data_IF_242751814783
#
_entry.id   IF_242751814783
#
_cell.length_a   1.000
_cell.length_b   1.000
_cell.length_c   1.000
_cell.angle_alpha   90.00
_cell.angle_beta   90.00
_cell.angle_gamma   90.00
#
_symmetry.space_group_name_H-M   'P 1'
#
loop_
_entity.id
_entity.type
_entity.pdbx_description
1 polymer ?
#
# COMPACT_ATOMS: atom_id res chain seq x y z
N UNK A 1 -7.64 3.11 -19.65
CA UNK A 1 -8.10 3.63 -18.59
C UNK A 1 -6.75 4.74 -18.23
N UNK A 2 -6.72 5.50 -17.61
CA UNK A 2 -5.95 6.74 -17.22
C UNK A 2 -5.52 6.57 -15.72
N UNK A 3 -4.55 6.01 -15.36
CA UNK A 3 -4.45 6.97 -13.58
C UNK A 3 -4.59 7.99 -13.36
N UNK A 4 -5.08 8.79 -12.42
CA UNK A 4 -4.76 10.51 -12.01
C UNK A 4 -4.08 10.25 -10.69
N UNK A 5 -4.17 8.78 -9.47
CA UNK A 5 -2.96 9.21 -8.64
C UNK A 5 -2.85 8.00 -8.82
N UNK A 6 -1.42 8.48 -8.28
CA UNK A 6 -0.37 7.13 -7.33
C UNK A 6 -0.75 7.01 -6.24
N UNK A 7 -0.87 5.92 -5.14
CA UNK A 7 -1.42 5.97 -3.57
C UNK A 7 0.11 5.20 -2.93
N UNK A 8 0.71 4.47 -3.89
CA UNK A 8 1.73 4.04 -3.04
C UNK A 8 3.34 4.05 -3.37
N UNK A 9 3.60 5.05 -2.84
CA UNK A 9 5.16 5.60 -3.20
C UNK A 9 6.42 6.11 -1.84
N UNK A 10 7.35 5.86 -2.13
CA UNK A 10 8.16 5.86 -0.78
C UNK A 10 9.54 7.02 -1.03
N UNK A 11 9.90 7.71 -0.36
CA UNK A 11 10.60 8.96 -0.18
C UNK A 11 12.69 8.21 0.52
N UNK A 12 13.26 8.60 0.94
CA UNK A 12 14.38 8.52 1.24
C UNK A 12 13.87 8.30 2.97
N UNK A 13 12.44 8.98 3.72
CA UNK A 13 12.34 8.32 4.99
C UNK A 13 12.28 7.23 4.88
N UNK A 14 12.07 6.20 3.75
CA UNK A 14 11.71 5.15 4.25
C UNK A 14 13.30 4.47 4.49
N UNK A 15 14.10 4.71 4.07
CA UNK A 15 15.29 4.55 4.45
C UNK A 15 16.32 3.59 3.14
N UNK A 16 15.37 2.97 1.95
CA UNK A 16 15.49 2.34 1.55
C UNK A 16 14.84 2.65 -0.17
N UNK A 17 14.53 4.10 -0.61
CA UNK A 17 14.18 4.32 -1.08
C UNK A 17 14.94 5.96 -1.38
N UNK A 18 15.23 6.53 -2.84
CA UNK A 18 16.32 7.12 -2.98
C UNK A 18 16.05 8.55 -4.01
N UNK A 19 14.50 9.30 -3.57
CA UNK A 19 13.92 10.26 -4.04
C UNK A 19 13.56 11.11 -2.62
N UNK A 20 13.79 12.31 -2.70
CA UNK A 20 12.92 13.55 -2.20
C UNK A 20 11.83 13.26 -2.17
N UNK A 21 10.60 13.90 -1.30
CA UNK A 21 9.45 14.29 -1.43
C UNK A 21 9.44 14.92 -2.49
N UNK A 22 9.74 16.25 -2.87
CA UNK A 22 9.96 16.48 -3.87
C UNK A 22 10.37 16.53 -5.08
N UNK A 23 11.05 15.39 -5.35
CA UNK A 23 11.44 14.64 -6.69
C UNK A 23 10.29 14.17 -7.66
N UNK A 24 9.55 13.14 -6.34
CA UNK A 24 8.75 12.14 -6.61
C UNK A 24 7.88 12.99 -7.25
N UNK A 25 7.47 14.46 -6.21
CA UNK A 25 6.18 15.01 -6.73
C UNK A 25 6.14 16.08 -7.88
N UNK A 26 7.50 16.29 -8.02
CA UNK A 26 7.98 16.67 -9.48
C UNK A 26 7.75 15.77 -10.58
N UNK A 27 8.18 14.21 -10.37
CA UNK A 27 7.91 13.21 -11.15
C UNK A 27 6.43 13.04 -11.48
N UNK A 28 6.10 12.98 -10.29
CA UNK A 28 4.30 12.76 -10.57
C UNK A 28 4.07 13.56 -11.21
N UNK A 29 4.02 15.05 -11.15
CA UNK A 29 3.63 16.06 -12.62
C UNK A 29 3.94 15.87 -13.43
N UNK A 30 5.06 15.83 -14.01
CA UNK A 30 5.93 15.69 -15.25
C UNK A 30 4.56 14.46 -16.21
N UNK A 31 4.41 13.15 -14.63
CA UNK A 31 3.83 12.59 -15.72
C UNK A 31 2.19 12.62 -15.77
N UNK A 32 1.68 13.80 -15.40
CA UNK A 32 0.15 14.34 -15.30
C UNK A 32 -0.49 13.92 -14.84
N UNK A 33 -0.42 13.61 -13.45
CA UNK A 33 -0.92 12.95 -12.45
C UNK A 33 -1.51 14.39 -11.55
N UNK A 34 -2.83 13.95 -11.20
CA UNK A 34 -3.34 15.19 -10.38
C UNK A 34 -2.99 14.78 -9.07
N UNK A 35 -2.34 13.87 -8.51
CA UNK A 35 -2.47 13.40 -7.00
C UNK A 35 -1.02 12.22 -6.40
N UNK A 36 -0.32 12.56 -5.91
CA UNK A 36 0.57 11.28 -5.28
C UNK A 36 0.57 11.32 -4.07
N UNK A 37 0.38 9.97 -3.32
CA UNK A 37 1.07 9.44 -2.01
C UNK A 37 1.57 9.18 -1.78
N UNK A 38 2.44 10.47 -0.86
CA UNK A 38 3.91 9.73 0.13
C UNK A 38 3.34 8.72 1.16
N UNK A 39 3.77 7.61 1.40
CA UNK A 39 2.96 6.29 2.16
C UNK A 39 4.38 5.73 2.62
N UNK A 40 5.50 6.60 3.17
CA UNK A 40 6.47 5.87 3.85
C UNK A 40 6.38 4.85 5.21
N UNK A 41 7.13 3.92 4.67
CA UNK A 41 7.29 2.97 5.94
C UNK A 41 7.52 3.28 7.15
N UNK A 42 6.04 2.54 7.75
CA UNK A 42 6.00 3.06 9.45
C UNK A 42 6.73 2.65 10.41
N UNK A 43 7.41 2.79 11.78
CA UNK A 43 8.73 2.32 12.69
C UNK A 43 9.23 1.31 12.64
N UNK A 44 8.53 -0.11 12.75
CA UNK A 44 9.01 -1.43 12.92
C UNK A 44 9.79 -1.75 11.89
N UNK A 45 9.63 -1.29 10.56
CA UNK A 45 10.25 -1.75 9.33
C UNK A 45 11.51 -1.15 9.24
N UNK A 46 12.43 -2.09 9.52
CA UNK A 46 14.04 -1.69 9.78
C UNK A 46 14.90 -0.83 8.77
N UNK A 47 15.18 0.60 9.17
CA UNK A 47 15.68 1.57 8.29
C UNK A 47 14.90 2.79 7.83
N UNK A 48 13.71 2.21 8.54
CA UNK A 48 12.97 3.72 8.31
C UNK A 48 12.93 4.87 8.77
N UNK A 49 11.99 6.20 9.00
CA UNK A 49 11.90 7.46 9.53
C UNK A 49 11.29 6.91 10.90
N UNK A 50 11.86 8.17 12.14
CA UNK A 50 11.25 7.72 13.05
C UNK A 50 10.15 8.47 13.32
N UNK A 51 8.91 7.71 14.24
CA UNK A 51 7.74 8.39 14.75
C UNK A 51 7.50 9.73 14.39
N UNK A 52 8.45 10.48 14.86
CA UNK A 52 8.33 12.39 14.47
C UNK A 52 7.65 12.62 13.16
N UNK A 53 8.71 11.94 12.15
CA UNK A 53 8.46 12.34 10.80
C UNK A 53 6.59 12.08 10.63
N UNK A 54 5.92 11.13 10.80
CA UNK A 54 4.74 10.69 11.03
C UNK A 54 3.64 12.10 12.12
N UNK A 55 4.05 12.35 13.18
CA UNK A 55 3.50 13.36 13.25
C UNK A 55 3.89 14.79 13.10
N UNK A 56 5.28 15.11 12.27
CA UNK A 56 5.13 16.58 12.19
C UNK A 56 4.77 16.45 10.20
N UNK A 57 4.07 15.75 9.41
CA UNK A 57 3.30 15.89 8.77
C UNK A 57 2.68 17.00 7.82
N UNK A 58 1.87 17.10 8.87
CA UNK A 58 0.83 17.95 8.90
C UNK A 58 1.04 19.36 8.96
N UNK A 59 2.89 19.93 8.84
CA UNK A 59 3.27 21.13 8.54
C UNK A 59 3.47 21.43 6.85
N UNK A 60 3.12 19.97 6.46
CA UNK A 60 3.92 20.00 4.78
C UNK A 60 2.37 20.26 4.08
N UNK A 61 2.67 21.42 3.57
CA UNK A 61 1.60 21.89 1.95
C UNK A 61 1.04 20.29 1.46
N UNK A 62 0.00 20.31 1.01
CA UNK A 62 -0.86 19.11 0.56
C UNK A 62 -0.56 19.42 -1.03
N UNK A 63 0.06 20.70 -1.16
CA UNK A 63 -0.46 21.22 -3.12
C UNK A 63 1.27 21.11 -3.54
N UNK A 64 2.25 20.69 -4.69
CA UNK A 64 3.16 20.75 -4.96
C UNK A 64 3.22 20.25 -6.54
N UNK A 65 3.88 21.50 -7.49
CA UNK A 65 4.15 21.30 -8.66
C UNK A 65 2.61 21.66 -9.46
N UNK A 66 1.33 21.49 -8.83
CA UNK A 66 -0.13 22.01 -9.71
C UNK A 66 -0.59 20.29 -9.35
N UNK A 67 0.17 19.61 -8.52
CA UNK A 67 -0.88 18.10 -7.86
C UNK A 67 -1.01 18.12 -6.53
N UNK A 68 -1.79 17.44 -5.85
CA UNK A 68 -2.10 17.07 -4.68
C UNK A 68 -1.22 16.31 -3.92
N UNK A 69 -1.01 15.97 -2.86
CA UNK A 69 -0.32 15.27 -1.99
C UNK A 69 -1.26 14.62 -0.85
N UNK A 70 -0.64 13.20 -1.01
CA UNK A 70 -1.36 12.49 0.03
C UNK A 70 -0.66 12.61 0.89
N UNK A 71 -0.64 12.65 2.55
CA UNK A 71 0.97 12.48 3.31
C UNK A 71 0.55 11.01 4.24
N UNK A 72 0.80 10.21 4.41
CA UNK A 72 0.05 8.54 4.64
C UNK A 72 1.55 8.34 5.13
N UNK A 73 1.16 6.84 5.37
CA UNK A 73 2.14 5.21 5.83
C UNK A 73 1.84 4.56 5.01
N UNK A 74 2.78 3.37 5.35
CA UNK A 74 2.62 1.93 4.59
C UNK A 74 2.49 1.47 6.31
N UNK A 75 1.74 1.29 6.90
CA UNK A 75 2.00 0.29 8.88
C UNK A 75 2.34 -1.21 8.08
N UNK A 76 3.05 -1.62 9.20
CA UNK A 76 3.31 -2.83 9.52
C UNK A 76 2.16 -4.09 9.99
N UNK A 77 1.99 -4.52 9.45
CA UNK A 77 0.88 -5.32 10.08
C UNK A 77 1.68 -6.52 10.70
N UNK A 78 1.51 -6.23 12.37
CA UNK A 78 2.83 -7.06 13.35
C UNK A 78 2.34 -8.64 13.51
N UNK A 79 0.64 -8.92 13.83
CA UNK A 79 0.31 -9.85 13.81
C UNK A 79 -0.87 -10.65 13.59
N UNK A 80 -1.46 -11.70 13.62
CA UNK A 80 -3.00 -11.84 13.61
C UNK A 80 -3.98 -11.53 14.55
N UNK A 81 -3.65 -10.98 15.10
CA UNK A 81 -4.55 -9.72 15.99
C UNK A 81 -5.13 -8.17 15.15
N UNK A 82 -4.00 -8.20 14.12
CA UNK A 82 -3.84 -6.95 13.35
C UNK A 82 -3.59 -5.90 13.93
N UNK A 83 -2.55 -6.10 14.89
CA UNK A 83 -1.97 -4.85 15.44
C UNK A 83 -0.78 -4.22 14.28
N UNK A 84 -0.78 -2.86 14.37
CA UNK A 84 -0.19 -1.86 13.81
C UNK A 84 1.10 -1.02 14.47
N UNK A 85 2.09 -0.24 13.68
CA UNK A 85 3.32 -0.22 14.44
C UNK A 85 2.89 1.50 14.40
N UNK A 86 1.70 2.14 14.38
CA UNK A 86 1.53 3.75 14.74
C UNK A 86 0.28 3.59 14.96
N UNK A 87 0.23 4.33 16.42
CA UNK A 87 -1.04 4.73 17.18
C UNK A 87 -2.14 5.34 16.27
N UNK A 88 -3.51 5.21 16.72
CA UNK A 88 -4.79 5.89 16.21
C UNK A 88 -4.13 7.51 15.96
N UNK A 89 -4.00 7.82 17.49
CA UNK A 89 -3.44 9.66 17.25
C UNK A 89 -2.71 9.80 16.37
N UNK A 90 -1.59 9.30 15.78
CA UNK A 90 -0.79 9.36 14.42
C UNK A 90 -1.89 9.35 13.38
N UNK A 91 -2.95 8.32 13.12
CA UNK A 91 -3.27 8.03 12.24
C UNK A 91 -4.32 8.87 11.85
N UNK A 92 -5.11 9.03 12.37
CA UNK A 92 -6.19 10.26 12.79
C UNK A 92 -5.52 11.66 11.88
N UNK A 93 -4.38 11.62 11.69
CA UNK A 93 -3.69 13.09 10.93
C UNK A 93 -3.02 12.67 9.78
N UNK A 94 -3.17 11.77 9.64
CA UNK A 94 -2.51 11.32 7.77
C UNK A 94 -3.78 11.29 6.84
N UNK A 95 -3.54 11.60 5.90
CA UNK A 95 -4.56 11.48 4.88
C UNK A 95 -4.85 10.49 4.17
N UNK A 96 -3.77 9.34 4.34
CA UNK A 96 -3.94 7.99 4.02
C UNK A 96 -3.21 6.82 4.66
N UNK A 97 -3.37 6.17 4.88
CA UNK A 97 -2.72 4.94 5.44
C UNK A 97 -3.13 3.19 4.79
N UNK A 98 -2.10 2.83 4.09
CA UNK A 98 -2.21 1.42 4.09
C UNK A 98 -1.67 0.17 4.81
N UNK A 99 -2.03 -0.65 5.08
CA UNK A 99 -1.52 -1.84 5.73
C UNK A 99 -0.88 -2.79 5.02
N UNK A 100 0.22 -3.38 5.35
CA UNK A 100 0.80 -4.49 4.42
C UNK A 100 1.68 -5.10 5.82
N UNK A 101 1.59 -6.84 5.28
CA UNK A 101 2.38 -7.47 6.02
C UNK A 101 4.22 -7.69 5.06
N UNK A 102 4.61 -7.32 6.42
CA UNK A 102 6.60 -7.63 5.59
C UNK A 102 7.31 -8.49 6.22
N UNK A 103 8.10 -9.20 5.98
CA UNK A 103 8.83 -10.14 6.95
C UNK A 103 9.29 -9.96 8.19
N UNK A 104 10.40 -8.75 7.97
CA UNK A 104 10.89 -8.58 9.20
C UNK A 104 9.90 -7.98 10.69
N UNK A 105 8.54 -7.62 10.24
CA UNK A 105 7.73 -6.90 10.82
C UNK A 105 7.06 -7.86 11.48
N UNK A 106 6.06 -8.79 10.70
CA UNK A 106 5.02 -9.54 10.80
C UNK A 106 5.77 -10.98 12.16
N UNK A 107 4.59 -11.24 13.16
CA UNK A 107 6.39 -12.22 14.39
C UNK A 107 5.12 -13.25 14.55
N UNK A 108 3.85 -13.74 14.02
CA UNK A 108 3.36 -15.09 14.31
C UNK A 108 4.05 -15.64 12.53
N UNK A 109 3.42 -17.16 12.79
CA UNK A 109 3.41 -18.24 11.84
C UNK A 109 2.71 -17.74 10.47
N UNK A 110 3.14 -17.98 9.22
CA UNK A 110 2.59 -17.41 8.42
C UNK A 110 1.75 -18.31 7.77
N UNK A 111 0.97 -18.80 8.27
CA UNK A 111 -0.43 -20.03 8.06
C UNK A 111 -1.50 -19.14 7.35
N UNK A 112 -2.31 -19.44 6.58
CA UNK A 112 -3.20 -18.82 5.84
C UNK A 112 -4.27 -18.59 7.20
N UNK A 113 -4.44 -18.84 7.95
CA UNK A 113 -5.34 -18.81 8.91
C UNK A 113 -4.90 -17.26 9.73
N UNK A 114 -3.48 -17.57 10.19
CA UNK A 114 -2.94 -16.45 10.63
C UNK A 114 -2.74 -15.08 10.36
N UNK A 115 -2.55 -15.30 8.76
CA UNK A 115 -2.49 -14.17 7.60
C UNK A 115 -4.12 -13.62 6.85
N UNK A 116 -4.71 -14.20 7.21
CA UNK A 116 -6.23 -13.93 7.02
C UNK A 116 -6.84 -13.39 7.67
N UNK A 117 -6.33 -13.86 9.28
CA UNK A 117 -6.58 -13.38 10.27
C UNK A 117 -6.37 -11.57 10.52
N UNK A 118 -4.96 -11.79 10.57
CA UNK A 118 -4.68 -10.13 10.43
C UNK A 118 -5.18 -9.64 9.07
N UNK A 119 -4.89 -9.70 8.41
CA UNK A 119 -5.78 -8.41 7.03
C UNK A 119 -7.19 -8.55 7.75
N UNK A 120 -7.83 -9.51 7.79
CA UNK A 120 -9.79 -9.28 8.55
C UNK A 120 -9.13 -8.40 9.78
N UNK A 121 -8.55 -8.42 11.11
CA UNK A 121 -8.93 -7.44 12.16
C UNK A 121 -8.12 -6.33 12.10
N UNK A 122 -7.22 -6.11 10.67
CA UNK A 122 -6.61 -4.61 10.92
C UNK A 122 -7.47 -4.12 9.86
N UNK A 123 -8.52 -4.59 9.20
CA UNK A 123 -9.39 -3.91 8.50
C UNK A 123 -10.86 -3.36 9.36
N UNK A 124 -10.76 -3.43 10.57
CA UNK A 124 -11.42 -2.93 11.42
C UNK A 124 -11.29 -1.72 11.93
N UNK A 125 -9.94 -1.58 11.87
CA UNK A 125 -9.58 -0.25 11.91
C UNK A 125 -9.49 1.14 11.24
N UNK A 126 -10.29 1.97 11.56
CA UNK A 126 -11.29 3.04 10.77
C UNK A 126 -10.42 3.92 9.86
N UNK A 127 -8.94 3.76 10.34
CA UNK A 127 -8.07 4.72 10.09
C UNK A 127 -6.98 3.85 8.68
N UNK A 128 -7.50 2.60 8.66
CA UNK A 128 -6.71 2.02 7.53
C UNK A 128 -7.67 2.07 6.25
N UNK A 129 -6.92 2.65 5.26
CA UNK A 129 -7.90 2.96 3.53
C UNK A 129 -7.52 1.77 2.81
N UNK A 130 -6.43 1.12 2.77
CA UNK A 130 -6.05 0.29 1.52
C UNK A 130 -5.33 -1.12 2.45
N UNK A 131 -5.32 -2.41 1.94
CA UNK A 131 -4.25 -3.46 2.10
C UNK A 131 -2.96 -3.47 0.70
N UNK A 132 -2.39 -3.12 1.29
CA UNK A 132 -1.24 -3.08 0.37
C UNK A 132 -0.65 -4.79 -0.03
N UNK A 133 -0.46 -5.05 -1.45
CA UNK A 133 0.14 -6.55 -2.33
C UNK A 133 0.03 -7.36 -1.28
N UNK A 134 -1.85 -7.97 -0.90
CA UNK A 134 -2.00 -8.83 -0.61
C UNK A 134 -2.13 -10.18 -1.32
N UNK A 135 -1.47 -10.39 -2.07
CA UNK A 135 -0.87 -11.13 -3.65
C UNK A 135 0.69 -11.92 -3.10
N UNK A 136 1.46 -11.21 -2.79
CA UNK A 136 2.63 -11.66 -1.63
C UNK A 136 2.28 -13.39 -1.29
N UNK A 137 3.03 -14.19 -2.49
CA UNK A 137 2.44 -15.38 -1.87
C UNK A 137 3.93 -16.19 -0.45
N UNK A 138 4.50 -14.91 -0.11
CA UNK A 138 5.32 -15.27 1.12
C UNK A 138 4.15 -14.95 1.82
N UNK A 139 3.36 -14.94 1.90
CA UNK A 139 2.40 -14.86 3.03
C UNK A 139 0.55 -15.09 2.28
N UNK A 140 0.07 -16.27 2.86
CA UNK A 140 -0.62 -17.77 2.06
C UNK A 140 -2.01 -16.36 2.88
N UNK A 141 -2.85 -16.21 1.96
CA UNK A 141 -4.09 -15.82 2.41
C UNK A 141 -5.74 -16.16 2.03
N UNK A 142 -6.69 -16.49 2.51
CA UNK A 142 -7.78 -16.79 1.79
C UNK A 142 -8.06 -15.88 0.99
N UNK A 143 -8.08 -15.57 0.00
CA UNK A 143 -8.52 -14.73 -1.06
C UNK A 143 -10.29 -14.25 -0.82
N UNK A 144 -10.76 -15.30 -0.57
CA UNK A 144 -11.91 -14.85 -0.76
C UNK A 144 -12.72 -14.46 0.80
N UNK A 145 -12.11 -15.14 1.98
CA UNK A 145 -12.72 -13.93 3.31
C UNK A 145 -12.10 -12.43 2.90
N UNK A 146 -10.82 -12.43 2.63
CA UNK A 146 -9.77 -10.92 2.50
C UNK A 146 -11.19 -10.09 1.86
N UNK A 147 -11.29 -10.46 0.68
CA UNK A 147 -11.90 -9.24 -0.29
C UNK A 147 -13.25 -9.73 0.12
N UNK A 148 -14.38 -10.56 0.94
CA UNK A 148 -15.53 -10.18 1.97
C UNK A 148 -15.20 -9.45 2.86
N UNK A 149 -14.20 -9.85 3.57
CA UNK A 149 -14.19 -8.56 4.76
C UNK A 149 -13.97 -6.96 4.06
N UNK A 150 -13.04 -6.90 2.87
CA UNK A 150 -12.65 -5.61 2.34
C UNK A 150 -14.26 -5.10 2.19
N UNK A 151 -15.05 -5.60 1.48
CA UNK A 151 -16.52 -5.65 1.42
C UNK A 151 -17.36 -5.12 2.46
N UNK A 152 -17.53 -5.90 3.31
CA UNK A 152 -18.15 -4.92 4.70
C UNK A 152 -16.98 -3.95 5.44
N UNK A 153 -15.71 -3.76 5.46
CA UNK A 153 -14.94 -2.63 6.04
C UNK A 153 -15.56 -1.32 5.07
N UNK A 154 -15.49 -1.22 3.60
CA UNK A 154 -14.74 -0.54 2.47
C UNK A 154 -13.50 -0.17 2.23
N UNK A 155 -12.80 -1.17 2.86
CA UNK A 155 -11.08 -1.28 2.39
C UNK A 155 -10.93 -1.03 1.36
N UNK A 156 -10.08 -0.89 0.87
CA UNK A 156 -9.60 -1.07 -0.60
C UNK A 156 -8.68 -2.09 -0.84
N UNK A 157 -8.40 -2.70 -2.13
CA UNK A 157 -7.55 -3.68 -1.99
C UNK A 157 -6.78 -3.92 -2.87
N UNK A 158 -5.12 -2.96 -2.83
CA UNK A 158 -4.00 -3.09 -3.89
C UNK A 158 -3.65 -3.92 -5.01
N UNK A 159 -3.91 -3.98 -6.10
CA UNK A 159 -3.41 -4.01 -7.28
C UNK A 159 -2.05 -3.07 -7.23
N UNK A 160 -0.85 -4.02 -6.64
CA UNK A 160 0.47 -3.83 -6.49
C UNK A 160 1.81 -3.73 -7.25
N UNK A 161 2.07 -2.65 -8.95
CA UNK A 161 2.73 -3.11 -9.53
C UNK A 161 4.30 -3.20 -8.96
N UNK A 162 4.72 -3.02 -8.50
CA UNK A 162 6.02 -3.79 -7.58
C UNK A 162 6.25 -5.05 -7.55
N UNK A 163 5.18 -5.86 -6.82
CA UNK A 163 4.46 -7.19 -6.47
C UNK A 163 4.52 -7.41 -8.14
N UNK A 164 4.71 -7.39 -9.81
CA UNK A 164 4.34 -7.93 -10.89
C UNK A 164 5.65 -7.99 -11.48
N UNK A 165 7.03 -7.21 -10.86
CA UNK A 165 8.14 -7.07 -11.72
C UNK A 165 8.47 -8.31 -11.73
N UNK A 166 9.32 -9.23 -13.16
CA UNK A 166 9.64 -10.55 -13.20
C UNK A 166 10.88 -10.98 -12.27
N UNK A 167 11.61 -10.01 -11.51
CA UNK A 167 12.56 -9.79 -11.31
C UNK A 167 12.54 -9.59 -9.51
N UNK A 168 11.19 -9.55 -9.13
CA UNK A 168 10.32 -8.72 -7.69
C UNK A 168 11.15 -10.63 -6.70
N UNK A 169 10.98 -9.65 -5.83
CA UNK A 169 11.10 -10.92 -4.37
C UNK A 169 10.22 -11.45 -3.94
N UNK A 170 8.79 -10.73 -4.60
CA UNK A 170 7.51 -11.69 -4.29
C UNK A 170 7.13 -12.59 -4.69
N UNK A 171 6.28 -13.45 -4.19
CA UNK A 171 5.91 -15.08 -4.73
C UNK A 171 4.95 -14.84 -5.40
N UNK A 172 4.53 -15.64 -6.60
CA UNK A 172 3.36 -16.40 -6.68
C UNK A 172 2.43 -14.76 -7.51
N UNK A 173 3.06 -13.62 -7.22
CA UNK A 173 2.11 -12.32 -7.19
C UNK A 173 0.97 -12.17 -8.53
N UNK A 174 1.26 -12.49 -9.51
CA UNK A 174 0.55 -12.63 -10.55
C UNK A 174 -0.66 -13.30 -10.75
N UNK A 175 -0.35 -14.45 -9.84
CA UNK A 175 -1.80 -15.69 -9.67
C UNK A 175 -2.41 -15.14 -9.18
N UNK A 176 -1.87 -15.04 -7.56
CA UNK A 176 -2.49 -14.28 -6.58
C UNK A 176 -3.20 -12.70 -6.48
N UNK A 177 -2.69 -11.63 -7.62
CA UNK A 177 -3.39 -10.72 -8.06
C UNK A 177 -4.52 -11.12 -8.85
N UNK A 178 -4.30 -12.07 -9.87
CA UNK A 178 -5.76 -12.19 -10.68
C UNK A 178 -6.73 -12.85 -10.01
N UNK A 179 -6.09 -13.97 -9.08
CA UNK A 179 -7.24 -14.53 -7.75
C UNK A 179 -8.06 -12.91 -7.55
N UNK A 180 -7.13 -12.44 -6.47
CA UNK A 180 -7.94 -11.30 -6.37
C UNK A 180 -8.59 -10.61 -6.44
N UNK A 181 -8.15 -10.00 -8.17
CA UNK A 181 -8.97 -9.08 -9.40
C UNK A 181 -10.68 -9.62 -9.33
N UNK A 182 -10.36 -11.36 -9.73
CA UNK A 182 -12.04 -11.90 -9.75
C UNK A 182 -12.71 -11.80 -8.76
N UNK A 183 -11.98 -12.17 -7.77
CA UNK A 183 -12.74 -12.32 -6.23
C UNK A 183 -13.53 -10.62 -6.19
N UNK A 184 -12.72 -9.62 -6.23
CA UNK A 184 -13.18 -8.31 -5.98
C UNK A 184 -14.23 -8.18 -7.38
N UNK A 185 -14.16 -8.36 -8.63
CA UNK A 185 -15.11 -8.08 -9.41
C UNK A 185 -16.77 -9.02 -9.04
N UNK A 186 -16.22 -10.61 -8.70
CA UNK A 186 -17.76 -11.09 -8.32
C UNK A 186 -18.37 -10.50 -7.12
N UNK A 187 -18.12 -10.03 -6.27
CA UNK A 187 -18.16 -9.47 -5.02
C UNK A 187 -18.96 -7.95 -4.96
N UNK A 188 -18.28 -7.00 -6.09
CA UNK A 188 -18.27 -5.93 -6.49
C UNK A 188 -17.21 -4.88 -4.86
N UNK A 189 -16.26 -5.52 -4.67
CA UNK A 189 -15.17 -4.75 -4.32
C UNK A 189 -14.37 -3.77 -5.29
N UNK A 190 -13.73 -2.60 -4.83
CA UNK A 190 -13.10 -1.48 -5.14
C UNK A 190 -11.35 -2.01 -5.25
N UNK A 191 -10.88 -1.69 -5.91
CA UNK A 191 -9.41 -1.59 -6.01
C UNK A 191 -8.95 -0.85 -6.16
N UNK A 192 -7.43 -0.27 -5.86
CA UNK A 192 -7.12 0.65 -6.19
C UNK A 192 -5.47 0.23 -6.73
N UNK A 193 -4.99 1.09 -7.81
CA UNK A 193 -3.53 0.78 -8.01
C UNK A 193 -2.36 1.90 -7.18
N UNK A 194 -1.31 0.85 -7.06
CA UNK A 194 0.17 1.54 -6.27
C UNK A 194 1.17 0.77 -7.39
N UNK A 195 1.93 1.99 -7.85
CA UNK A 195 3.35 1.41 -8.02
C UNK A 195 4.13 0.95 -7.02
N UNK A 196 4.15 1.06 -5.78
CA UNK A 196 5.33 1.20 -4.88
C UNK A 196 6.40 1.56 -4.96
N UNK A 197 6.52 2.44 -5.66
CA UNK A 197 7.66 3.13 -6.38
C UNK A 197 8.85 3.67 -4.81
N UNK A 198 9.73 2.71 -5.12
CA UNK A 198 10.89 3.97 -4.64
C UNK A 198 12.10 4.31 -4.99
N UNK A 199 11.93 4.77 -6.71
CA UNK A 199 12.30 5.52 -7.67
C UNK A 199 11.38 6.19 -8.34
N UNK A 200 11.83 7.93 -8.45
CA UNK A 200 10.99 8.82 -8.93
C UNK A 200 10.37 8.26 -10.82
N UNK A 201 11.62 7.27 -11.15
CA UNK A 201 11.27 6.68 -12.37
C UNK A 201 9.89 5.86 -12.59
N UNK A 202 10.02 5.39 -11.47
CA UNK A 202 8.88 4.08 -11.43
C UNK A 202 7.06 4.90 -10.88
N UNK A 203 7.52 6.26 -10.45
CA UNK A 203 5.70 6.56 -10.46
C UNK A 203 4.63 6.19 -11.56
N UNK A 204 3.64 5.56 -11.17
CA UNK A 204 2.34 5.70 -12.49
C UNK A 204 3.12 4.90 -13.28
N UNK A 205 4.37 4.11 -13.46
CA UNK A 205 4.94 3.30 -14.46
C UNK A 205 4.45 1.87 -14.03
N UNK A 206 3.02 1.50 -14.53
CA UNK A 206 2.56 0.27 -14.83
C UNK A 206 2.67 -0.65 -15.85
N UNK A 207 3.97 -1.06 -16.14
CA UNK A 207 4.11 -2.11 -17.06
C UNK A 207 3.64 -3.61 -17.40
N UNK A 208 3.73 -3.67 -16.11
CA UNK A 208 3.14 -5.40 -15.56
C UNK A 208 1.87 -5.40 -15.02
N UNK A 209 0.89 -4.56 -15.41
CA UNK A 209 -0.67 -4.19 -15.15
C UNK A 209 -0.94 -5.61 -15.25
N UNK A 210 -1.71 -6.11 -15.02
CA UNK A 210 -3.23 -7.52 -15.38
C UNK A 210 -4.14 -6.21 -16.31
N UNK A 211 -4.27 -4.93 -16.53
CA UNK A 211 -5.37 -4.16 -17.30
C UNK A 211 -4.85 -4.15 -18.78
N UNK A 212 -4.36 -5.52 -19.12
CA UNK A 212 -4.71 -6.06 -20.73
C UNK A 212 -6.06 -7.08 -20.79
N UNK A 213 -6.02 -7.25 -19.23
CA UNK A 213 -7.35 -8.02 -19.52
C UNK A 213 -8.63 -6.96 -19.25
N UNK A 214 -9.10 -6.97 -20.39
CA UNK A 214 -10.51 -6.38 -20.97
C UNK A 214 -11.24 -6.88 -19.08
N UNK A 215 -11.61 -6.37 -18.20
CA UNK A 215 -12.70 -6.78 -17.54
C UNK A 215 -14.01 -6.23 -17.37
#
# INVERSE_FOLDING_TARGET
MRVEIDTHTHTLASGHAYNTMNEMAKAAADKGLKGLAITEHAPEMPGTCHLYYFQNLRIVPRKRFGIELLLGTELNIMNAEGKVDLSEDVLKTLDIAIASIHIPCFRDERTVENVTAAYENVMENPYVDIIGHPDDGRFPVDMKRLVSKAKKTGTLLEVNNSSLRPEGFRENTKENCLRMVKECKEQGVMIVLGSDSHVDADIAEYPYEIGRAHV
#
